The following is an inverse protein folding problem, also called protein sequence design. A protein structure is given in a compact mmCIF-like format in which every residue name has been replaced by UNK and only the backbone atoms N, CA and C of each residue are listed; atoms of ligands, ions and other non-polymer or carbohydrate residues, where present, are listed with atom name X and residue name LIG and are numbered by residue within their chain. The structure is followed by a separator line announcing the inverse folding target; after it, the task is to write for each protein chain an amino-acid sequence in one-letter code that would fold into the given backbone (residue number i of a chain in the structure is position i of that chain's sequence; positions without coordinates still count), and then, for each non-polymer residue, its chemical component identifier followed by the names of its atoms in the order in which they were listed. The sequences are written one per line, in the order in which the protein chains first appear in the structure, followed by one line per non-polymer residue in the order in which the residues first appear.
data_IF_196265211333
#
_entry.id   IF_196265211333
#
_cell.length_a   1.000
_cell.length_b   1.000
_cell.length_c   1.000
_cell.angle_alpha   90.00
_cell.angle_beta   90.00
_cell.angle_gamma   90.00
#
_symmetry.space_group_name_H-M   'P 1'
#
loop_
_entity.id
_entity.type
_entity.pdbx_description
1 polymer ?
#
# COMPACT_ATOMS: atom_id res chain seq x y z
N UNK A 1 34.10 8.69 40.30
CA UNK A 1 34.57 9.56 39.19
C UNK A 1 34.22 10.81 39.04
N UNK A 2 35.04 11.62 39.01
CA UNK A 2 34.92 12.89 38.91
C UNK A 2 34.55 13.66 37.78
N UNK A 3 33.26 14.64 37.38
CA UNK A 3 32.55 15.00 36.19
C UNK A 3 33.27 16.04 36.39
N UNK A 4 33.53 16.12 34.44
CA UNK A 4 34.48 17.18 33.77
C UNK A 4 33.26 18.63 33.86
N UNK A 5 34.69 19.50 34.26
CA UNK A 5 34.01 20.93 34.58
C UNK A 5 33.35 21.49 32.85
N UNK A 6 32.41 21.74 32.93
CA UNK A 6 31.80 21.85 31.27
C UNK A 6 31.33 20.81 30.42
N UNK A 7 31.42 19.61 30.67
CA UNK A 7 30.81 18.76 29.56
C UNK A 7 29.64 17.73 30.61
N UNK A 8 28.32 18.02 30.22
CA UNK A 8 27.29 17.20 30.88
C UNK A 8 27.50 16.27 30.66
N UNK A 9 27.37 15.04 32.01
CA UNK A 9 27.18 13.44 31.47
C UNK A 9 26.42 12.86 30.56
N UNK A 10 25.40 13.80 30.45
CA UNK A 10 24.67 12.98 29.07
C UNK A 10 24.61 13.94 28.15
N UNK A 11 25.26 14.31 27.15
CA UNK A 11 25.48 15.18 26.42
C UNK A 11 23.84 14.95 24.92
N UNK A 12 22.94 13.71 24.89
CA UNK A 12 21.88 13.86 24.29
C UNK A 12 20.83 14.56 25.21
N UNK A 13 21.07 14.84 26.39
CA UNK A 13 20.31 15.70 27.23
C UNK A 13 18.86 14.26 27.46
N UNK A 14 18.08 14.97 27.61
CA UNK A 14 16.62 14.42 27.92
C UNK A 14 16.35 14.69 26.39
N UNK A 15 15.14 13.74 25.71
CA UNK A 15 14.89 14.01 24.26
C UNK A 15 13.53 14.86 24.08
N UNK A 16 13.36 15.35 23.51
CA UNK A 16 12.66 16.46 23.03
C UNK A 16 10.97 15.91 23.51
N UNK A 17 10.38 16.41 24.54
CA UNK A 17 8.94 15.99 24.21
C UNK A 17 8.39 14.91 25.19
N UNK A 18 10.17 14.00 25.77
CA UNK A 18 9.67 12.98 26.94
C UNK A 18 8.74 13.42 28.07
N UNK A 19 7.69 13.06 28.49
CA UNK A 19 7.19 13.61 29.84
C UNK A 19 7.70 12.93 31.06
N UNK A 20 7.41 13.23 32.47
CA UNK A 20 8.20 13.31 33.59
C UNK A 20 7.66 12.20 34.17
N UNK A 21 7.94 10.94 34.81
CA UNK A 21 7.42 9.98 35.80
C UNK A 21 6.43 10.19 36.72
N UNK A 22 6.24 11.50 37.01
CA UNK A 22 5.28 12.14 38.05
C UNK A 22 4.35 12.12 36.82
N UNK A 23 4.15 13.08 36.08
CA UNK A 23 3.32 13.53 35.08
C UNK A 23 2.50 11.90 34.34
N UNK A 24 3.06 10.88 34.22
CA UNK A 24 2.83 9.74 33.58
C UNK A 24 1.95 8.89 34.20
N UNK A 25 2.37 8.67 35.75
CA UNK A 25 1.52 8.31 36.62
C UNK A 25 0.52 9.29 37.23
N UNK A 26 0.27 10.10 36.93
CA UNK A 26 -0.89 11.29 37.22
C UNK A 26 -1.88 11.05 36.31
N UNK A 27 -1.26 11.11 34.80
CA UNK A 27 -2.31 10.64 33.48
C UNK A 27 -2.86 8.66 33.84
N UNK A 28 -2.13 8.05 34.02
CA UNK A 28 -2.74 7.01 34.37
C UNK A 28 -3.83 6.83 35.58
N UNK A 29 -3.28 7.28 36.42
CA UNK A 29 -4.38 8.00 38.05
C UNK A 29 -5.50 8.36 37.24
N UNK A 30 -5.53 9.29 36.80
CA UNK A 30 -6.35 10.31 35.66
C UNK A 30 -7.34 8.92 35.16
N UNK A 31 -6.99 8.86 34.20
CA UNK A 31 -7.62 7.95 33.06
C UNK A 31 -8.29 6.80 33.83
N UNK A 32 -7.92 5.99 35.28
CA UNK A 32 -8.05 5.10 35.77
C UNK A 32 -10.24 5.80 36.94
N UNK A 33 -9.28 7.17 37.24
CA UNK A 33 -10.42 7.56 37.87
C UNK A 33 -11.52 8.52 36.81
N UNK A 34 -11.33 8.58 35.77
CA UNK A 34 -12.38 9.13 34.37
C UNK A 34 -13.60 9.37 35.04
N UNK A 35 -13.89 8.44 34.76
CA UNK A 35 -15.51 7.92 34.55
C UNK A 35 -16.14 8.26 36.31
N UNK A 36 -15.48 7.90 37.33
CA UNK A 36 -15.91 8.56 38.81
C UNK A 36 -15.99 9.62 38.63
N UNK A 37 -15.05 10.45 38.48
CA UNK A 37 -14.66 12.08 38.20
C UNK A 37 -15.90 12.54 37.37
N UNK A 38 -16.47 12.29 36.45
CA UNK A 38 -17.36 12.66 35.82
C UNK A 38 -18.57 12.23 36.62
N UNK A 39 -19.32 11.34 36.96
CA UNK A 39 -20.33 11.01 37.37
C UNK A 39 -20.46 11.96 38.75
N UNK A 40 -19.52 12.27 39.16
CA UNK A 40 -19.28 13.13 40.44
C UNK A 40 -19.54 14.84 40.36
N UNK A 41 -18.77 14.91 39.18
CA UNK A 41 -19.01 16.16 38.24
C UNK A 41 -20.82 16.36 37.83
N UNK A 42 -21.23 15.49 37.20
CA UNK A 42 -22.78 15.79 37.04
C UNK A 42 -23.69 15.55 37.95
N UNK A 43 -23.19 15.19 39.34
CA UNK A 43 -23.74 15.72 40.44
C UNK A 43 -23.88 16.89 41.05
N UNK A 44 -22.87 17.20 40.80
CA UNK A 44 -22.41 18.68 41.21
C UNK A 44 -23.32 19.75 40.71
N UNK A 45 -23.07 19.57 39.03
CA UNK A 45 -23.57 20.47 38.43
C UNK A 45 -25.11 20.10 38.52
N UNK A 46 -25.76 19.23 38.77
CA UNK A 46 -26.96 18.64 38.76
C UNK A 46 -28.07 19.50 40.69
N UNK A 47 -26.79 19.65 41.07
CA UNK A 47 -26.83 20.57 42.47
C UNK A 47 -26.84 21.86 42.76
N UNK A 48 -26.59 22.49 41.36
CA UNK A 48 -26.13 24.28 41.52
C UNK A 48 -25.19 24.72 41.16
N UNK A 49 -23.97 23.54 41.13
CA UNK A 49 -22.59 24.05 40.62
C UNK A 49 -22.40 24.98 39.53
N UNK A 50 -22.29 25.97 39.45
CA UNK A 50 -22.10 27.12 38.29
C UNK A 50 -20.61 26.49 37.37
N UNK A 51 -19.74 26.12 38.11
CA UNK A 51 -17.97 25.67 37.83
C UNK A 51 -18.35 24.38 37.09
N UNK A 52 -19.23 23.31 37.40
CA UNK A 52 -19.23 21.94 37.00
C UNK A 52 -20.68 22.32 36.06
N UNK A 53 -21.41 22.78 36.20
CA UNK A 53 -22.38 23.36 34.97
C UNK A 53 -21.70 23.79 33.67
N UNK A 54 -20.67 24.66 33.84
CA UNK A 54 -19.95 25.05 32.80
C UNK A 54 -19.40 24.24 31.79
N UNK A 55 -18.25 23.43 32.68
CA UNK A 55 -17.62 22.24 32.25
C UNK A 55 -18.38 21.49 31.73
N UNK A 56 -19.58 20.80 31.73
CA UNK A 56 -20.30 19.97 31.40
C UNK A 56 -21.14 20.73 29.85
N UNK A 57 -21.45 21.95 30.04
CA UNK A 57 -21.58 22.66 29.05
C UNK A 57 -21.03 22.65 27.84
N UNK A 58 -19.62 22.97 28.29
CA UNK A 58 -18.38 23.08 27.14
C UNK A 58 -17.96 21.86 26.88
N UNK A 59 -18.58 20.74 27.22
CA UNK A 59 -18.72 19.43 26.65
C UNK A 59 -19.37 18.71 26.17
N UNK A 60 -20.68 18.79 26.29
CA UNK A 60 -22.00 18.51 25.77
C UNK A 60 -22.38 19.28 24.71
N UNK A 61 -22.15 20.48 24.23
CA UNK A 61 -22.48 21.78 23.26
C UNK A 61 -20.85 21.92 23.02
N UNK A 62 -19.53 21.19 22.87
CA UNK A 62 -18.79 21.91 22.22
C UNK A 62 -18.80 22.78 21.35
N UNK A 63 -19.12 24.14 21.65
CA UNK A 63 -19.21 24.99 21.13
C UNK A 63 -17.93 25.67 19.74
N UNK A 64 -17.97 25.34 18.87
CA UNK A 64 -17.06 25.12 17.18
C UNK A 64 -17.01 24.03 16.75
N UNK A 65 -15.80 24.04 15.83
CA UNK A 65 -15.36 23.70 14.67
C UNK A 65 -15.22 22.00 15.02
N UNK A 66 -14.77 21.64 16.01
CA UNK A 66 -14.30 20.43 16.63
C UNK A 66 -15.48 19.16 16.64
N UNK A 67 -16.59 19.99 16.63
CA UNK A 67 -17.84 18.57 16.52
C UNK A 67 -17.27 17.56 15.79
N UNK A 68 -17.77 15.87 16.08
CA UNK A 68 -17.39 15.18 15.18
C UNK A 68 -18.80 14.98 14.08
N UNK A 69 -18.07 15.30 12.56
CA UNK A 69 -19.28 15.58 11.70
C UNK A 69 -19.00 13.27 11.54
N UNK A 70 -20.28 13.24 11.23
CA UNK A 70 -20.47 12.01 11.30
C UNK A 70 -21.06 11.87 9.37
N UNK A 71 -19.94 11.75 8.40
CA UNK A 71 -20.10 11.67 6.76
C UNK A 71 -19.26 10.02 6.35
N UNK A 72 -19.94 9.66 5.88
CA UNK A 72 -19.88 8.34 4.86
C UNK A 72 -19.33 9.07 3.62
N UNK A 73 -17.38 9.07 3.54
CA UNK A 73 -17.31 9.45 2.16
C UNK A 73 -16.45 8.07 1.73
N UNK A 74 -16.94 8.01 0.43
CA UNK A 74 -15.98 7.47 -0.35
C UNK A 74 -14.46 6.97 -0.43
N UNK A 75 -13.88 5.62 -0.49
CA UNK A 75 -12.45 5.86 -0.98
C UNK A 75 -12.06 6.38 -2.14
N UNK A 76 -11.04 8.00 -1.57
CA UNK A 76 -10.64 8.03 -2.98
C UNK A 76 -9.47 8.15 -3.45
N UNK A 77 -9.42 7.42 -4.90
CA UNK A 77 -8.66 7.29 -5.81
C UNK A 77 -8.09 7.78 -6.59
N UNK A 78 -9.43 7.74 -7.31
CA UNK A 78 -9.23 8.93 -8.83
C UNK A 78 -10.49 9.88 -8.64
N UNK A 79 -9.79 10.53 -9.54
CA UNK A 79 -10.48 11.71 -9.89
C UNK A 79 -12.17 11.56 -9.68
N UNK A 80 -12.83 10.34 -10.69
CA UNK A 80 -14.51 10.46 -10.10
C UNK A 80 -14.27 10.08 -8.96
N UNK A 81 -14.18 9.59 -8.10
CA UNK A 81 -13.99 9.46 -6.66
C UNK A 81 -14.24 10.48 -5.85
N UNK A 82 -13.68 11.40 -6.13
CA UNK A 82 -13.54 12.85 -5.76
C UNK A 82 -14.50 13.77 -5.97
N UNK A 83 -15.22 13.53 -7.61
CA UNK A 83 -16.66 13.72 -7.70
C UNK A 83 -17.78 13.54 -6.94
N UNK A 84 -17.54 11.99 -6.80
CA UNK A 84 -18.81 11.26 -5.59
C UNK A 84 -18.89 11.89 -4.49
N UNK A 85 -17.50 11.91 -4.04
CA UNK A 85 -17.38 12.93 -2.63
C UNK A 85 -17.91 13.82 -2.44
N UNK A 86 -17.84 14.90 -3.72
CA UNK A 86 -17.76 16.30 -3.52
C UNK A 86 -19.50 16.38 -3.40
N UNK A 87 -20.67 15.65 -4.06
CA UNK A 87 -21.82 15.24 -4.43
C UNK A 87 -22.52 15.06 -2.93
N UNK A 88 -21.48 13.93 -2.53
CA UNK A 88 -22.20 13.37 -0.67
C UNK A 88 -21.94 14.69 -0.15
N UNK A 89 -20.37 15.63 0.47
CA UNK A 89 -20.53 17.02 0.66
C UNK A 89 -21.73 18.03 -0.04
N UNK A 90 -21.78 18.35 -0.82
CA UNK A 90 -23.17 19.33 -0.93
C UNK A 90 -24.25 18.54 -0.54
N UNK A 91 -24.97 17.18 -0.90
CA UNK A 91 -25.61 16.85 -0.45
C UNK A 91 -26.37 17.42 1.26
N UNK A 92 -25.27 16.51 1.99
CA UNK A 92 -24.99 16.93 3.25
C UNK A 92 -25.03 18.56 3.94
N UNK A 93 -24.37 19.35 3.09
CA UNK A 93 -24.71 20.73 3.30
C UNK A 93 -26.04 21.01 2.83
N UNK A 94 -26.92 20.59 1.76
CA UNK A 94 -27.95 20.85 1.42
C UNK A 94 -28.89 20.51 2.24
N UNK A 95 -28.64 18.92 3.12
CA UNK A 95 -29.41 18.70 4.33
C UNK A 95 -29.52 20.01 5.60
N UNK A 96 -28.61 20.46 5.73
CA UNK A 96 -28.06 21.51 6.68
C UNK A 96 -27.09 20.83 7.69
N UNK A 97 -26.97 19.58 7.82
CA UNK A 97 -26.31 18.92 8.39
C UNK A 97 -24.94 18.92 8.93
N UNK A 98 -24.13 19.73 7.78
CA UNK A 98 -22.90 20.44 7.55
C UNK A 98 -23.27 22.00 7.85
N UNK A 99 -21.92 22.26 8.48
CA UNK A 99 -21.73 23.92 8.27
C UNK A 99 -20.72 24.14 6.80
N UNK A 100 -21.18 25.65 6.25
CA UNK A 100 -20.08 25.99 5.18
C UNK A 100 -18.63 25.63 5.65
N UNK A 101 -18.88 26.28 7.01
CA UNK A 101 -17.16 25.83 7.44
C UNK A 101 -16.46 24.92 7.21
N UNK A 102 -17.58 23.52 7.46
CA UNK A 102 -17.06 22.29 7.67
C UNK A 102 -16.82 21.67 6.36
N UNK A 103 -17.77 22.20 5.15
CA UNK A 103 -17.57 21.96 3.92
C UNK A 103 -16.89 22.33 3.41
N UNK A 104 -16.46 23.36 3.77
CA UNK A 104 -14.59 24.08 2.90
C UNK A 104 -13.77 23.23 3.58
N UNK A 105 -13.64 22.77 4.92
CA UNK A 105 -12.47 22.20 5.39
C UNK A 105 -12.50 20.46 4.52
N UNK A 106 -13.81 19.86 4.58
CA UNK A 106 -13.63 18.45 3.86
C UNK A 106 -13.33 18.77 2.12
N UNK A 107 -13.91 19.64 1.89
CA UNK A 107 -13.33 20.09 0.42
C UNK A 107 -11.76 19.84 0.24
N UNK A 108 -11.22 20.75 1.28
CA UNK A 108 -9.64 20.24 1.25
C UNK A 108 -8.78 19.18 1.43
N UNK A 109 -10.12 18.93 2.24
CA UNK A 109 -9.00 17.32 2.79
C UNK A 109 -9.24 16.25 1.46
N UNK A 110 -10.31 16.33 1.00
CA UNK A 110 -10.82 15.49 -0.62
C UNK A 110 -9.08 15.91 -1.46
N UNK A 111 -9.29 17.34 -1.88
CA UNK A 111 -8.27 18.13 -2.38
C UNK A 111 -6.84 17.37 -2.17
N UNK A 112 -6.49 16.68 -0.81
CA UNK A 112 -5.34 16.92 -0.40
C UNK A 112 -5.44 15.24 -0.69
N UNK A 113 -6.28 14.10 -0.49
CA UNK A 113 -6.30 13.00 -0.38
C UNK A 113 -5.78 12.63 -2.62
N UNK A 114 -6.54 13.57 -2.55
CA UNK A 114 -6.52 13.36 -4.04
C UNK A 114 -4.84 13.60 -4.40
N UNK A 115 -4.57 14.31 -4.19
CA UNK A 115 -2.72 14.98 -4.24
C UNK A 115 -1.88 13.78 -4.01
N UNK A 116 -2.37 12.91 -2.58
CA UNK A 116 -1.92 12.42 -2.03
C UNK A 116 -1.75 10.97 -2.80
N UNK A 117 -2.88 10.49 -3.27
CA UNK A 117 -3.52 9.15 -3.99
C UNK A 117 -2.81 9.10 -5.42
N UNK A 118 -2.59 10.52 -6.17
CA UNK A 118 -1.83 10.63 -7.41
C UNK A 118 -0.39 10.83 -6.91
N UNK A 119 0.38 10.99 -5.95
CA UNK A 119 1.60 11.08 -5.78
C UNK A 119 2.01 9.43 -5.86
N UNK A 120 1.15 8.41 -4.80
CA UNK A 120 1.23 7.53 -4.74
C UNK A 120 0.81 6.12 -6.16
N UNK A 121 -0.17 6.77 -6.98
CA UNK A 121 -0.22 6.06 -8.35
C UNK A 121 1.10 6.28 -9.49
N UNK A 122 1.64 7.24 -9.19
CA UNK A 122 2.99 7.91 -9.76
C UNK A 122 4.32 7.00 -9.78
N UNK A 123 4.33 7.09 -8.30
CA UNK A 123 5.49 6.22 -7.55
C UNK A 123 5.17 4.86 -7.90
N UNK A 124 4.18 4.36 -7.84
CA UNK A 124 3.85 2.78 -7.73
C UNK A 124 4.47 2.61 -9.67
N UNK A 125 3.02 3.33 -10.88
CA UNK A 125 3.91 2.98 -11.83
C UNK A 125 5.48 3.24 -11.90
N UNK A 126 5.95 4.35 -11.70
CA UNK A 126 7.72 4.35 -12.02
C UNK A 126 8.25 3.14 -11.60
N UNK A 127 8.16 2.69 -10.27
CA UNK A 127 8.59 1.69 -9.94
C UNK A 127 8.37 0.03 -10.98
N UNK A 128 7.01 0.13 -11.22
CA UNK A 128 6.54 -0.72 -11.97
C UNK A 128 7.75 -0.94 -13.31
N UNK A 129 7.71 0.27 -14.11
CA UNK A 129 7.98 0.84 -15.28
C UNK A 129 10.02 0.34 -15.27
N UNK A 130 10.56 1.25 -13.79
CA UNK A 130 11.84 0.31 -13.45
C UNK A 130 12.15 -0.74 -13.10
N UNK A 131 11.22 -1.81 -12.98
CA UNK A 131 11.30 -3.27 -12.29
C UNK A 131 11.50 -4.14 -13.82
N UNK A 132 10.15 -3.50 -14.86
CA UNK A 132 10.20 -3.88 -16.49
C UNK A 132 11.31 -3.64 -17.21
N UNK A 133 12.15 -2.55 -16.56
CA UNK A 133 13.19 -2.47 -17.59
C UNK A 133 14.68 -3.24 -16.98
N UNK A 134 14.63 -3.47 -15.75
CA UNK A 134 15.30 -4.86 -15.16
C UNK A 134 15.47 -5.78 -15.61
N UNK A 135 13.92 -6.32 -16.06
CA UNK A 135 13.77 -7.71 -16.35
C UNK A 135 14.04 -7.44 -17.70
N UNK A 136 14.08 -6.37 -18.71
CA UNK A 136 13.99 -6.80 -20.44
C UNK A 136 15.63 -6.71 -20.26
N UNK A 137 16.42 -6.29 -19.38
CA UNK A 137 18.20 -6.41 -19.00
C UNK A 137 18.54 -7.86 -18.87
N UNK A 138 18.02 -8.21 -17.97
CA UNK A 138 18.21 -9.36 -17.30
C UNK A 138 17.63 -11.21 -18.73
N UNK A 139 16.80 -10.71 -19.59
CA UNK A 139 16.14 -11.10 -20.29
C UNK A 139 17.52 -11.07 -21.15
N UNK A 140 17.72 -9.77 -22.55
CA UNK A 140 18.71 -9.69 -23.15
C UNK A 140 19.60 -10.15 -23.17
N UNK A 141 20.52 -10.38 -21.46
CA UNK A 141 21.58 -10.34 -21.29
C UNK A 141 21.56 -12.05 -21.06
N UNK A 142 20.56 -12.88 -21.03
CA UNK A 142 20.27 -14.35 -21.01
C UNK A 142 19.98 -14.68 -22.55
N UNK A 143 20.05 -14.01 -23.44
CA UNK A 143 19.27 -14.61 -24.67
C UNK A 143 21.04 -14.15 -25.73
N UNK A 144 22.12 -13.05 -24.74
CA UNK A 144 22.77 -13.00 -25.90
C UNK A 144 24.19 -13.95 -24.67
N UNK A 145 23.75 -14.79 -24.16
CA UNK A 145 24.46 -15.65 -23.33
C UNK A 145 23.86 -17.24 -24.16
N UNK A 146 22.64 -17.52 -24.49
CA UNK A 146 22.03 -17.89 -25.31
C UNK A 146 22.54 -18.55 -26.91
N UNK A 147 22.76 -16.90 -27.29
CA UNK A 147 23.63 -16.38 -28.41
C UNK A 147 24.88 -17.12 -28.78
N UNK A 148 25.29 -16.88 -27.56
CA UNK A 148 27.21 -17.62 -27.85
C UNK A 148 26.88 -18.96 -27.45
N UNK A 149 26.58 -19.71 -26.87
CA UNK A 149 26.33 -21.45 -27.39
C UNK A 149 25.50 -22.35 -28.36
N UNK A 150 25.57 -21.59 -29.47
CA UNK A 150 25.06 -22.11 -30.68
C UNK A 150 27.03 -22.76 -31.33
N UNK A 151 27.19 -24.17 -31.04
CA UNK A 151 28.48 -24.46 -31.33
C UNK A 151 28.58 -24.12 -32.97
N UNK A 152 29.67 -23.30 -32.88
CA UNK A 152 30.26 -23.29 -34.85
C UNK A 152 30.11 -24.93 -35.27
N UNK A 153 29.54 -24.71 -36.00
CA UNK A 153 29.08 -26.14 -37.44
C UNK A 153 30.58 -26.82 -37.66
N UNK A 154 31.02 -28.14 -37.44
CA UNK A 154 32.73 -28.29 -37.79
C UNK A 154 32.55 -28.31 -39.27
N UNK A 155 34.01 -27.21 -39.33
CA UNK A 155 34.63 -26.89 -40.30
C UNK A 155 35.27 -28.29 -41.12
N UNK A 156 35.24 -29.09 -40.98
CA UNK A 156 35.44 -30.65 -41.47
C UNK A 156 34.99 -31.40 -42.74
N UNK A 157 35.19 -31.07 -44.04
CA UNK A 157 34.81 -31.55 -45.08
C UNK A 157 36.08 -32.60 -44.98
N UNK A 158 35.78 -33.96 -45.28
CA UNK A 158 36.67 -35.06 -45.63
C UNK A 158 36.95 -35.05 -47.25
N UNK A 159 38.29 -35.00 -47.69
CA UNK A 159 37.89 -34.93 -48.86
C UNK A 159 37.85 -36.19 -49.50
N UNK A 160 36.79 -36.22 -50.34
CA UNK A 160 36.88 -37.86 -51.32
C UNK A 160 37.52 -37.58 -52.31
N UNK A 161 38.63 -38.63 -52.50
CA UNK A 161 39.19 -38.90 -54.12
C UNK A 161 38.92 -40.12 -54.82
N UNK A 162 37.89 -40.41 -55.90
CA UNK A 162 37.38 -41.03 -56.83
C UNK A 162 37.52 -42.17 -56.52
N UNK A 163 36.86 -43.27 -56.86
CA UNK A 163 36.87 -44.63 -56.91
C UNK A 163 37.35 -45.15 -58.70
N UNK A 164 36.97 -46.67 -58.69
CA UNK A 164 35.89 -47.58 -58.23
C UNK A 164 36.57 -48.90 -58.29
N UNK A 165 36.56 -49.66 -57.74
CA UNK A 165 35.99 -51.23 -57.87
C UNK A 165 35.24 -51.80 -56.81
N UNK A 166 34.58 -52.67 -57.67
CA UNK A 166 33.85 -53.78 -57.35
C UNK A 166 33.29 -54.44 -55.73
N UNK A 167 32.35 -55.46 -55.95
CA UNK A 167 31.40 -56.48 -55.30
C UNK A 167 30.97 -56.40 -53.82
N UNK A 168 30.11 -57.38 -53.55
CA UNK A 168 28.81 -57.89 -53.05
C UNK A 168 29.13 -57.48 -51.77
N UNK A 169 28.17 -57.82 -50.93
CA UNK A 169 27.07 -58.37 -50.50
C UNK A 169 26.19 -57.79 -49.57
N UNK A 170 24.96 -58.51 -49.34
CA UNK A 170 23.59 -58.62 -48.64
C UNK A 170 23.28 -58.93 -47.06
N UNK A 171 23.13 -57.75 -46.74
CA UNK A 171 21.95 -58.42 -45.77
C UNK A 171 21.55 -57.26 -44.65
N UNK A 172 19.65 -57.53 -44.86
CA UNK A 172 18.94 -57.49 -43.94
C UNK A 172 18.66 -56.50 -42.62
N UNK A 173 18.21 -55.22 -42.46
CA UNK A 173 16.69 -55.38 -42.55
C UNK A 173 16.46 -53.91 -41.94
N UNK A 174 14.69 -54.02 -42.00
CA UNK A 174 13.46 -53.75 -41.14
C UNK A 174 13.67 -51.88 -40.80
N UNK A 175 13.23 -51.33 -40.84
CA UNK A 175 11.78 -50.86 -41.15
C UNK A 175 10.98 -49.26 -40.22
N UNK A 176 10.07 -49.06 -41.13
CA UNK A 176 8.51 -48.13 -40.17
C UNK A 176 9.15 -47.21 -40.11
N UNK A 177 9.01 -45.52 -40.94
CA UNK A 177 7.47 -45.02 -40.98
C UNK A 177 7.41 -43.75 -40.10
N UNK A 178 6.99 -42.60 -40.34
CA UNK A 178 6.00 -41.80 -40.09
C UNK A 178 5.62 -41.23 -38.48
N UNK A 179 5.60 -39.66 -38.32
CA UNK A 179 4.65 -38.80 -38.68
C UNK A 179 4.74 -37.65 -38.28
N UNK A 180 4.14 -36.21 -38.69
CA UNK A 180 3.86 -35.00 -38.31
C UNK A 180 4.39 -34.18 -36.97
N UNK A 181 4.16 -33.50 -36.76
CA UNK A 181 4.00 -32.63 -35.88
C UNK A 181 2.83 -32.41 -34.93
N UNK A 182 2.42 -31.79 -33.61
CA UNK A 182 1.18 -31.91 -33.18
C UNK A 182 1.37 -30.54 -32.11
N UNK A 183 0.53 -29.63 -32.20
CA UNK A 183 0.26 -28.53 -31.68
C UNK A 183 0.44 -28.30 -30.22
N UNK A 184 0.23 -27.42 -29.46
CA UNK A 184 0.19 -27.19 -28.15
C UNK A 184 -1.23 -27.01 -27.22
N UNK A 185 -1.52 -27.51 -26.33
CA UNK A 185 -2.61 -27.27 -25.80
C UNK A 185 -2.89 -26.71 -24.35
N UNK A 186 -3.90 -25.77 -24.58
CA UNK A 186 -4.17 -24.79 -23.52
C UNK A 186 -5.02 -25.27 -22.81
N UNK A 187 -5.02 -25.05 -21.37
CA UNK A 187 -6.45 -25.69 -20.39
C UNK A 187 -7.15 -24.14 -20.14
N UNK A 188 -8.63 -24.44 -20.64
CA UNK A 188 -9.67 -23.30 -20.46
C UNK A 188 -9.67 -23.20 -18.67
N UNK A 189 -9.96 -21.63 -18.42
CA UNK A 189 -10.66 -21.06 -17.04
C UNK A 189 -11.62 -21.59 -16.71
N UNK A 190 -11.89 -22.24 -15.49
CA UNK A 190 -13.07 -22.89 -14.86
C UNK A 190 -13.68 -22.21 -13.37
N UNK A 191 -14.61 -21.49 -14.00
CA UNK A 191 -15.30 -21.00 -12.73
C UNK A 191 -16.31 -21.50 -12.11
N UNK A 192 -16.04 -20.89 -10.55
CA UNK A 192 -16.51 -21.19 -9.21
C UNK A 192 -16.45 -20.64 -8.33
N UNK A 193 -16.97 -19.59 -7.72
CA UNK A 193 -17.68 -19.53 -6.61
C UNK A 193 -18.29 -20.13 -5.39
N UNK A 194 -18.41 -20.24 -4.41
CA UNK A 194 -19.28 -20.00 -3.50
C UNK A 194 -19.77 -19.04 -2.67
N UNK A 195 -21.11 -18.78 -2.18
CA UNK A 195 -21.85 -18.03 -1.55
C UNK A 195 -21.85 -18.79 -0.37
N UNK A 196 -22.00 -18.73 1.34
CA UNK A 196 -22.28 -18.80 2.20
C UNK A 196 -22.46 -17.51 3.14
N UNK A 197 -23.67 -17.19 3.35
CA UNK A 197 -25.24 -17.46 4.29
C UNK A 197 -24.13 -17.36 5.42
#
# INVERSE_FOLDING_TARGET
MRFQIGQSGNPAGRPPGALNKKTLALEAELQEQALEAAKSLIERAKNGDLAAMRMCLDRFAPTGRNRPVAIELPVIKTPEDAELALTVVTDELAAGELSISEATLLVTLIERMLRVAERMWKFQRACRDAAAADQEATEAQAEAAQTAEKPAASLYSPVNSEGPATEAASATSSSVRETGPARPNVPREDRALPHAA
#
